data_IF_477275156322
#
_entry.id   IF_477275156322
#
_cell.length_a   1.000
_cell.length_b   1.000
_cell.length_c   1.000
_cell.angle_alpha   90.00
_cell.angle_beta   90.00
_cell.angle_gamma   90.00
#
_symmetry.space_group_name_H-M   'P 1'
#
loop_
_entity.id
_entity.type
_entity.pdbx_description
1 polymer ?
#
# COMPACT_ATOMS: atom_id res chain seq x y z
N UNK A 1 15.68 4.29 -4.19
CA UNK A 1 16.41 3.95 -2.83
C UNK A 1 15.53 2.86 -2.28
N UNK A 2 15.47 2.17 -1.23
CA UNK A 2 15.05 0.96 -1.31
C UNK A 2 13.83 1.44 -0.25
N UNK A 3 12.92 1.19 -0.15
CA UNK A 3 11.77 1.44 0.84
C UNK A 3 12.31 0.60 2.10
N UNK A 4 12.12 1.23 2.98
CA UNK A 4 12.03 0.79 4.28
C UNK A 4 10.65 0.45 4.73
N UNK A 5 9.83 -0.47 4.48
CA UNK A 5 8.63 -0.30 4.88
C UNK A 5 8.34 -1.06 6.08
N UNK A 6 7.78 -0.58 6.94
CA UNK A 6 7.43 -0.87 8.71
C UNK A 6 6.40 -2.21 8.30
N UNK A 7 6.58 -3.49 9.16
CA UNK A 7 6.18 -4.73 9.47
C UNK A 7 4.74 -4.64 8.72
N UNK A 8 3.54 -4.04 9.11
CA UNK A 8 2.53 -3.64 9.16
C UNK A 8 2.20 -3.58 7.81
N UNK A 9 3.20 -2.91 6.64
CA UNK A 9 2.97 -2.66 5.54
C UNK A 9 2.60 -4.16 4.50
N UNK A 10 3.13 -5.00 5.02
CA UNK A 10 2.90 -6.38 4.24
C UNK A 10 2.02 -6.87 4.84
N UNK A 11 2.06 -6.84 5.62
CA UNK A 11 0.25 -7.57 6.32
C UNK A 11 -1.07 -6.97 5.75
N UNK A 12 -1.09 -5.52 5.30
CA UNK A 12 -1.74 -5.01 4.75
C UNK A 12 -1.92 -5.02 3.13
N UNK A 13 -0.42 -5.52 2.61
CA UNK A 13 -0.12 -5.54 1.25
C UNK A 13 -0.63 -7.32 1.03
N UNK A 14 -0.49 -8.06 2.25
CA UNK A 14 -1.03 -9.84 2.10
C UNK A 14 -2.60 -9.66 2.09
N UNK A 15 -3.30 -8.70 2.55
CA UNK A 15 -4.54 -8.71 3.00
C UNK A 15 -5.29 -8.40 1.47
N UNK A 16 -4.86 -7.17 0.62
CA UNK A 16 -5.02 -6.83 -0.45
C UNK A 16 -4.35 -7.70 -1.53
N UNK A 17 -3.74 -9.29 -1.21
CA UNK A 17 -3.06 -9.92 -2.09
C UNK A 17 -4.41 -10.83 -2.47
N UNK A 18 -4.70 -10.96 -0.94
CA UNK A 18 -6.07 -12.02 -0.27
C UNK A 18 -7.20 -11.38 -0.81
N UNK A 19 -7.39 -10.20 -1.10
CA UNK A 19 -8.75 -9.64 -1.26
C UNK A 19 -9.74 -9.71 -2.79
N UNK A 20 -10.90 -10.75 -2.57
CA UNK A 20 -11.76 -10.70 -3.60
C UNK A 20 -12.92 -9.98 -4.23
N UNK A 21 -12.93 -8.72 -3.35
CA UNK A 21 -13.44 -8.26 -3.88
C UNK A 21 -13.39 -6.68 -4.51
N UNK A 22 -13.35 -5.74 -5.02
CA UNK A 22 -12.70 -4.64 -5.38
C UNK A 22 -12.94 -3.87 -4.25
N UNK A 23 -14.25 -3.46 -3.18
CA UNK A 23 -14.03 -3.01 -2.02
C UNK A 23 -12.95 -3.07 -1.05
N UNK A 24 -12.82 -4.75 -0.83
CA UNK A 24 -11.53 -5.05 0.14
C UNK A 24 -10.17 -4.96 -0.71
N UNK A 25 -10.11 -4.89 -1.65
CA UNK A 25 -8.70 -4.14 -2.30
C UNK A 25 -8.39 -2.48 -2.62
N UNK A 26 -9.63 -1.75 -2.50
CA UNK A 26 -9.38 -0.73 -1.86
C UNK A 26 -9.31 0.11 -0.52
N UNK A 27 -9.65 -0.94 0.24
CA UNK A 27 -9.43 -1.02 1.59
C UNK A 27 -7.96 -1.59 2.12
N UNK A 28 -7.21 -2.52 1.24
CA UNK A 28 -5.82 -2.89 1.34
C UNK A 28 -5.14 -1.82 1.20
N UNK A 29 -5.37 -1.08 0.12
CA UNK A 29 -4.41 -0.15 -1.21
C UNK A 29 -4.61 0.96 0.26
N UNK A 30 -5.30 1.38 0.71
CA UNK A 30 -5.86 2.80 1.88
C UNK A 30 -4.93 2.39 3.02
N UNK A 31 -4.86 1.03 3.63
CA UNK A 31 -4.19 0.84 4.62
C UNK A 31 -2.12 0.33 4.40
N UNK A 32 -2.15 0.16 3.34
CA UNK A 32 -1.05 0.31 3.02
C UNK A 32 -0.58 1.70 2.75
N UNK A 33 -1.14 2.93 1.90
CA UNK A 33 -0.99 4.13 1.74
C UNK A 33 -0.99 4.44 3.61
N UNK A 34 -1.91 4.27 4.17
CA UNK A 34 -2.02 4.90 5.81
C UNK A 34 -0.36 4.58 6.34
N UNK A 35 0.06 3.49 6.53
CA UNK A 35 0.95 2.67 7.43
C UNK A 35 2.77 3.17 6.49
N UNK A 36 2.59 3.76 5.00
CA UNK A 36 3.75 3.85 4.40
C UNK A 36 4.31 5.24 5.07
N UNK A 37 5.94 4.90 5.03
CA UNK A 37 6.73 6.40 5.19
C UNK A 37 6.67 7.00 4.38
N UNK A 38 6.47 8.52 4.82
CA UNK A 38 6.61 9.57 3.62
C UNK A 38 7.47 10.61 4.04
N UNK A 39 8.42 9.74 2.91
CA UNK A 39 9.86 10.37 2.64
C UNK A 39 10.13 9.76 1.22
N UNK A 40 11.32 11.15 0.65
CA UNK A 40 12.07 10.17 -0.95
C UNK A 40 12.11 8.41 -1.14
N UNK A 41 11.85 8.09 -0.25
CA UNK A 41 12.21 6.45 -0.46
C UNK A 41 10.80 5.83 -1.10
N UNK A 42 10.06 7.10 -0.41
CA UNK A 42 8.44 5.42 -0.68
C UNK A 42 7.72 6.55 -1.69
N UNK A 43 8.35 7.79 -2.43
CA UNK A 43 7.25 8.44 -3.24
C UNK A 43 7.11 7.76 -4.60
N UNK A 44 7.88 6.70 -5.25
CA UNK A 44 7.22 6.33 -6.28
C UNK A 44 6.14 5.14 -5.92
N UNK A 45 6.55 4.63 -4.94
CA UNK A 45 5.25 3.21 -4.41
C UNK A 45 4.03 3.60 -4.21
N UNK A 46 3.92 5.12 -3.29
CA UNK A 46 3.05 6.06 -2.87
C UNK A 46 2.18 6.29 -4.26
N UNK A 47 2.58 6.84 -5.30
CA UNK A 47 2.28 7.14 -6.71
C UNK A 47 1.49 5.47 -7.39
N UNK A 48 2.31 4.56 -7.37
CA UNK A 48 1.86 3.78 -8.01
C UNK A 48 0.29 2.82 -7.18
N UNK A 49 0.32 2.98 -5.40
CA UNK A 49 -0.78 2.60 -5.01
C UNK A 49 -1.94 3.64 -5.22
N UNK A 50 -1.68 4.80 -5.38
CA UNK A 50 -2.56 5.71 -5.62
C UNK A 50 -3.36 5.54 -6.61
N UNK A 51 -2.85 5.28 -7.92
CA UNK A 51 -2.88 4.90 -9.15
C UNK A 51 -3.75 3.51 -9.35
N UNK A 52 -3.93 2.61 -8.36
CA UNK A 52 -4.07 1.38 -8.77
C UNK A 52 -5.88 1.68 -7.51
N UNK A 53 -6.17 2.74 -7.02
CA UNK A 53 -7.05 3.59 -6.51
C UNK A 53 -8.50 3.88 -7.60
N UNK A 54 -7.76 5.17 -8.17
CA UNK A 54 -8.43 5.48 -9.42
C UNK A 54 -8.72 4.70 -10.45
#
# INVERSE_FOLDING_TARGET
MPANLPPQYFEAEKRFRLAKSPEEKIAGLEEMLAIMPKHKGTDHLRAELRARIA
#
